data_IF_783448471363
#
_entry.id   IF_783448471363
#
_cell.length_a   1.000
_cell.length_b   1.000
_cell.length_c   1.000
_cell.angle_alpha   90.00
_cell.angle_beta   90.00
_cell.angle_gamma   90.00
#
_symmetry.space_group_name_H-M   'P 1'
#
loop_
_entity.id
_entity.type
_entity.pdbx_description
1 polymer ?
#
# COMPACT_ATOMS: atom_id res chain seq x y z
N UNK A 1 -11.48 -5.87 20.26
CA UNK A 1 -11.49 -4.91 19.60
C UNK A 1 -10.38 -4.77 18.70
N UNK A 2 -9.39 -5.38 19.06
CA UNK A 2 -7.82 -5.86 18.41
C UNK A 2 -7.89 -6.87 17.48
N UNK A 3 -9.23 -7.35 17.29
CA UNK A 3 -9.10 -8.61 15.96
C UNK A 3 -9.80 -7.87 14.97
N UNK A 4 -10.51 -6.92 15.38
CA UNK A 4 -11.25 -5.68 14.28
C UNK A 4 -10.37 -4.93 13.83
N UNK A 5 -9.39 -4.41 15.01
CA UNK A 5 -8.54 -3.62 14.30
C UNK A 5 -7.41 -4.62 13.05
N UNK A 6 -7.06 -5.33 13.72
CA UNK A 6 -6.23 -6.49 12.80
C UNK A 6 -7.22 -6.84 11.47
N UNK A 7 -8.43 -7.21 11.27
CA UNK A 7 -8.66 -7.19 10.19
C UNK A 7 -8.84 -6.09 9.38
N UNK A 8 -9.52 -4.82 9.64
CA UNK A 8 -8.86 -3.98 8.81
C UNK A 8 -7.81 -3.61 8.30
N UNK A 9 -6.57 -3.98 9.27
CA UNK A 9 -4.94 -3.62 8.75
C UNK A 9 -5.03 -5.21 7.66
N UNK A 10 -5.11 -6.28 8.15
CA UNK A 10 -4.32 -6.88 6.98
C UNK A 10 -5.65 -7.23 5.63
N UNK A 11 -7.04 -6.85 5.70
CA UNK A 11 -7.18 -6.48 4.48
C UNK A 11 -7.12 -5.10 3.87
N UNK A 12 -6.36 -4.34 4.27
CA UNK A 12 -6.07 -3.13 3.24
C UNK A 12 -4.41 -4.07 2.68
N UNK A 13 -4.23 -4.41 3.69
CA UNK A 13 -2.79 -5.02 2.80
C UNK A 13 -2.71 -6.03 2.40
N UNK A 14 -3.63 -7.01 2.29
CA UNK A 14 -4.04 -7.95 0.83
C UNK A 14 -4.38 -7.90 -0.13
N UNK A 15 -5.46 -6.69 -0.07
CA UNK A 15 -5.88 -5.70 -1.15
C UNK A 15 -4.67 -5.08 -1.97
N UNK A 16 -3.60 -4.46 -1.49
CA UNK A 16 -2.71 -3.81 -2.10
C UNK A 16 -1.64 -4.89 -2.53
N UNK A 17 -1.71 -6.14 -1.72
CA UNK A 17 -0.69 -7.08 -2.53
C UNK A 17 -1.47 -8.00 -3.38
N UNK A 18 -2.61 -7.73 -3.61
CA UNK A 18 -3.22 -8.72 -4.37
C UNK A 18 -3.43 -7.93 -5.88
N UNK A 19 -3.36 -6.41 -6.01
CA UNK A 19 -3.12 -5.30 -6.71
C UNK A 19 -1.96 -5.49 -7.64
N UNK A 20 -1.06 -5.57 -6.26
CA UNK A 20 0.71 -6.05 -6.78
C UNK A 20 0.84 -7.47 -8.09
N UNK A 21 0.32 -8.32 -7.11
CA UNK A 21 0.39 -9.22 -7.83
C UNK A 21 -0.58 -9.32 -9.39
N UNK A 22 -1.53 -9.05 -9.53
CA UNK A 22 -2.34 -8.52 -10.43
C UNK A 22 -1.56 -7.84 -11.59
N UNK A 23 -1.08 -6.82 -11.16
CA UNK A 23 -0.15 -5.80 -11.93
C UNK A 23 1.07 -6.51 -12.38
N UNK A 24 1.40 -7.44 -11.56
CA UNK A 24 2.84 -8.10 -11.98
C UNK A 24 2.49 -9.56 -12.98
N UNK A 25 1.58 -9.95 -13.30
CA UNK A 25 1.03 -10.88 -14.31
C UNK A 25 0.83 -10.02 -15.51
N UNK A 26 1.64 -10.41 -16.29
CA UNK A 26 2.34 -10.20 -18.02
C UNK A 26 3.45 -9.25 -18.01
N UNK A 27 4.39 -8.70 -16.96
CA UNK A 27 5.60 -8.46 -16.55
C UNK A 27 6.50 -9.35 -16.52
N UNK A 28 7.45 -9.27 -17.54
CA UNK A 28 9.07 -10.02 -17.35
C UNK A 28 9.98 -9.72 -15.58
N UNK A 29 10.20 -10.53 -15.33
CA UNK A 29 11.07 -9.97 -14.12
C UNK A 29 12.25 -9.06 -13.98
N UNK A 30 13.02 -8.93 -15.14
CA UNK A 30 13.62 -8.30 -15.45
C UNK A 30 13.20 -6.96 -15.38
N UNK A 31 12.02 -6.19 -15.52
CA UNK A 31 11.37 -5.38 -15.89
C UNK A 31 11.75 -3.65 -14.74
N UNK A 32 12.20 -2.99 -15.04
CA UNK A 32 12.71 -2.33 -13.84
C UNK A 32 11.56 -1.11 -13.83
N UNK A 33 10.88 -0.65 -13.02
CA UNK A 33 9.26 -0.57 -12.95
C UNK A 33 10.11 1.56 -12.62
N UNK A 34 9.19 2.14 -12.53
CA UNK A 34 9.31 3.70 -12.06
C UNK A 34 8.93 3.49 -10.52
N UNK A 35 9.72 4.44 -9.55
CA UNK A 35 9.42 3.81 -8.54
C UNK A 35 8.97 5.78 -7.66
N UNK A 36 9.90 6.84 -8.69
CA UNK A 36 9.15 8.13 -8.59
C UNK A 36 9.41 8.95 -9.74
N UNK A 37 8.74 9.95 -9.80
CA UNK A 37 8.60 10.84 -11.28
C UNK A 37 9.09 11.89 -11.09
N UNK A 38 10.24 12.91 -11.99
CA UNK A 38 10.35 14.15 -12.06
C UNK A 38 8.88 15.27 -12.18
N UNK A 39 9.55 16.25 -12.42
CA UNK A 39 8.03 17.24 -12.90
C UNK A 39 8.14 17.18 -14.46
N UNK A 40 9.02 16.64 -15.15
CA UNK A 40 9.00 16.65 -16.36
C UNK A 40 8.09 15.19 -16.63
N UNK A 41 7.95 14.74 -15.60
CA UNK A 41 7.05 13.17 -16.29
C UNK A 41 7.77 12.07 -16.25
N UNK A 42 8.96 12.21 -16.39
CA UNK A 42 10.37 10.66 -16.21
C UNK A 42 10.91 10.15 -15.19
N UNK A 43 10.87 8.85 -14.84
CA UNK A 43 10.92 8.32 -13.92
C UNK A 43 12.58 8.73 -13.40
N UNK A 44 12.77 9.31 -12.37
CA UNK A 44 13.86 9.73 -11.60
C UNK A 44 14.74 8.33 -10.85
N UNK A 45 13.66 7.68 -10.48
CA UNK A 45 14.29 6.17 -9.77
C UNK A 45 13.56 5.09 -10.24
N UNK A 46 13.78 4.00 -10.34
CA UNK A 46 13.71 2.81 -11.28
C UNK A 46 14.19 1.59 -10.11
N UNK A 47 13.41 0.51 -9.72
CA UNK A 47 13.81 -0.94 -8.79
C UNK A 47 12.83 -1.53 -9.67
N UNK A 48 13.69 -3.01 -9.40
CA UNK A 48 13.19 -4.28 -10.22
C UNK A 48 11.75 -4.45 -9.64
N UNK A 49 11.14 -5.34 -10.56
CA UNK A 49 9.50 -5.30 -10.97
C UNK A 49 9.14 -6.18 -9.72
N UNK A 50 9.56 -7.22 -8.86
CA UNK A 50 9.16 -7.70 -7.42
C UNK A 50 9.10 -6.44 -6.27
N UNK A 51 10.66 -5.90 -6.09
CA UNK A 51 10.84 -5.12 -5.23
C UNK A 51 9.86 -3.60 -5.61
N UNK A 52 9.80 -2.96 -6.58
CA UNK A 52 8.78 -2.18 -6.81
C UNK A 52 7.38 -2.16 -6.42
N UNK A 53 6.73 -3.61 -6.44
CA UNK A 53 5.27 -3.76 -6.61
C UNK A 53 5.22 -4.35 -5.55
N UNK A 54 5.99 -5.07 -4.64
CA UNK A 54 5.97 -4.99 -3.19
C UNK A 54 6.44 -4.35 -1.91
N UNK A 55 7.21 -2.60 -2.23
CA UNK A 55 7.16 -2.11 -1.32
C UNK A 55 6.51 -1.33 -0.66
N UNK A 56 5.01 -0.61 -1.42
CA UNK A 56 4.00 -0.37 -0.69
C UNK A 56 3.02 -1.08 -0.39
N UNK A 57 2.76 -2.10 -0.18
CA UNK A 57 2.15 -3.57 0.49
C UNK A 57 2.68 -3.48 1.94
N UNK A 58 4.29 -3.61 1.58
CA UNK A 58 4.92 -3.87 2.61
C UNK A 58 5.26 -2.46 3.69
N UNK A 59 5.09 -1.15 3.11
CA UNK A 59 5.00 -0.18 4.01
C UNK A 59 3.53 -0.27 4.81
N UNK A 60 2.82 -0.53 3.99
CA UNK A 60 1.40 -0.20 4.51
C UNK A 60 1.13 -1.25 5.85
N UNK A 61 1.67 -2.63 5.50
CA UNK A 61 1.68 -3.62 6.89
C UNK A 61 2.85 -3.49 7.84
N UNK A 62 3.99 -2.35 7.40
CA UNK A 62 5.00 -2.19 8.31
C UNK A 62 4.01 -0.84 9.78
N UNK A 63 3.15 0.45 8.98
CA UNK A 63 2.54 0.39 9.49
C UNK A 63 0.89 0.68 9.91
N UNK A 64 0.33 -0.29 9.44
CA UNK A 64 -1.08 -0.55 9.73
C UNK A 64 -0.60 -1.37 11.01
N UNK A 65 -0.07 -2.78 10.84
CA UNK A 65 -0.20 -3.66 12.07
C UNK A 65 0.72 -3.50 13.26
N UNK A 66 1.58 -2.33 13.67
CA UNK A 66 1.66 -1.98 14.63
C UNK A 66 0.86 -1.08 15.31
N UNK A 67 0.09 -0.04 14.50
CA UNK A 67 -1.38 0.72 14.98
C UNK A 67 -2.41 0.00 15.51
N UNK A 68 -2.67 -1.49 14.68
CA UNK A 68 -3.76 -2.37 14.84
C UNK A 68 -3.59 -2.97 16.60
N UNK A 69 -1.90 -3.25 16.59
CA UNK A 69 -1.54 -4.15 17.43
C UNK A 69 -1.81 -3.17 18.65
N UNK A 70 -1.90 -1.51 18.80
CA UNK A 70 -1.53 -1.01 19.88
C UNK A 70 -2.97 -0.86 20.81
N UNK A 71 -3.87 -1.05 20.47
CA UNK A 71 -5.57 -1.48 20.89
C UNK A 71 -5.26 -2.92 21.68
N UNK A 72 -3.97 -4.05 21.79
CA UNK A 72 -4.00 -5.04 22.67
C UNK A 72 -2.94 -4.33 24.01
N UNK A 73 -2.54 -3.20 24.29
CA UNK A 73 -1.70 -2.53 25.32
C UNK A 73 -2.40 -1.97 26.02
N UNK A 74 -3.83 -1.89 26.12
CA UNK A 74 -4.67 -1.47 26.86
C UNK A 74 -5.91 -1.12 26.79
N UNK A 75 -7.44 -1.22 27.60
CA UNK A 75 -8.76 -0.86 27.35
C UNK A 75 -8.75 0.94 26.65
N UNK A 76 -8.91 0.83 25.31
CA UNK A 76 -9.86 2.25 24.82
C UNK A 76 -10.81 2.73 25.49
N UNK A 77 -10.90 3.64 25.91
CA UNK A 77 -12.24 4.26 26.40
C UNK A 77 -13.19 4.61 25.18
N UNK A 78 -14.61 4.46 25.06
CA UNK A 78 -15.06 4.50 24.29
C UNK A 78 -14.76 5.63 22.73
N UNK A 79 -14.82 6.86 23.39
CA UNK A 79 -14.83 8.21 22.72
C UNK A 79 -13.63 7.94 21.89
N UNK A 80 -12.10 7.35 22.24
CA UNK A 80 -11.01 6.82 22.10
C UNK A 80 -11.22 5.86 21.08
N UNK A 81 -12.03 5.12 21.14
CA UNK A 81 -12.18 3.83 20.14
C UNK A 81 -12.63 4.25 19.05
N UNK A 82 -13.58 5.49 18.67
CA UNK A 82 -13.93 5.86 17.61
C UNK A 82 -13.18 6.77 16.92
N UNK A 83 -12.18 7.28 17.35
CA UNK A 83 -11.27 8.13 16.82
C UNK A 83 -10.42 7.00 16.21
N UNK A 84 -9.80 6.09 16.81
CA UNK A 84 -8.98 5.05 16.84
C UNK A 84 -9.22 4.18 15.42
N UNK A 85 -10.46 3.45 15.48
CA UNK A 85 -10.49 2.94 14.48
C UNK A 85 -10.81 4.17 13.02
N UNK A 86 -11.56 5.48 13.38
CA UNK A 86 -11.40 6.13 12.30
C UNK A 86 -9.96 6.52 11.52
N UNK A 87 -9.32 6.50 12.25
CA UNK A 87 -7.40 7.30 12.00
C UNK A 87 -6.94 5.42 11.03
N UNK A 88 -7.43 4.61 11.54
CA UNK A 88 -7.48 3.24 10.91
C UNK A 88 -7.59 2.83 9.57
N UNK A 89 -9.09 3.12 9.52
CA UNK A 89 -10.04 3.15 8.26
C UNK A 89 -8.90 4.28 7.32
N UNK A 90 -9.08 5.44 7.11
CA UNK A 90 -8.78 6.42 6.65
C UNK A 90 -7.09 6.02 6.34
N UNK A 91 -6.04 5.67 7.24
CA UNK A 91 -4.63 4.79 6.73
C UNK A 91 -4.65 3.88 5.85
N UNK A 92 -5.47 2.89 5.95
CA UNK A 92 -6.00 2.00 5.00
C UNK A 92 -6.28 1.93 3.90
N UNK A 93 -7.72 3.37 3.53
CA UNK A 93 -7.68 3.88 2.52
C UNK A 93 -6.73 4.42 1.74
N UNK A 94 -5.67 5.37 2.94
CA UNK A 94 -4.94 6.18 2.14
C UNK A 94 -3.79 5.19 1.40
N UNK A 95 -3.41 3.94 2.03
CA UNK A 95 -2.13 3.16 1.51
C UNK A 95 -2.92 2.20 -0.02
N UNK A 96 -3.90 1.99 0.25
CA UNK A 96 -4.73 1.21 -1.04
C UNK A 96 -5.00 2.45 -1.97
N UNK A 97 -5.03 3.83 -2.01
CA UNK A 97 -5.56 4.79 -2.87
C UNK A 97 -4.14 5.09 -3.60
N UNK A 98 -3.21 4.96 -2.65
CA UNK A 98 -1.64 5.43 -2.94
C UNK A 98 -1.25 4.49 -4.01
N UNK A 99 -1.07 3.35 -3.43
CA UNK A 99 -0.68 1.82 -4.34
C UNK A 99 -1.70 1.73 -5.76
N UNK A 100 -2.96 2.02 -5.57
CA UNK A 100 -3.37 2.02 -7.06
C UNK A 100 -3.21 3.29 -8.00
N UNK A 101 -2.98 4.94 -7.35
CA UNK A 101 -2.37 5.63 -8.26
C UNK A 101 -1.03 5.10 -8.62
N UNK A 102 0.31 4.40 -7.72
CA UNK A 102 1.15 4.05 -8.29
C UNK A 102 1.21 3.23 -9.55
N UNK A 103 0.51 2.49 -9.20
CA UNK A 103 0.17 0.88 -10.07
C UNK A 103 -0.39 1.76 -11.84
N UNK A 104 -1.01 2.88 -11.92
CA UNK A 104 -1.79 3.39 -12.62
C UNK A 104 -0.40 4.22 -13.44
N UNK A 105 -0.01 5.26 -12.82
CA UNK A 105 1.37 5.93 -13.00
C UNK A 105 2.25 5.09 -13.78
N UNK A 106 2.48 3.70 -13.16
CA UNK A 106 3.30 2.53 -13.49
C UNK A 106 3.10 1.79 -15.29
N UNK A 107 1.48 1.74 -15.50
CA UNK A 107 0.83 1.42 -16.23
C UNK A 107 1.27 2.53 -17.62
N UNK A 108 0.56 3.17 -17.16
CA UNK A 108 0.76 4.33 -18.36
C UNK A 108 2.02 5.14 -18.52
N UNK A 109 3.31 5.43 -17.90
CA UNK A 109 4.37 4.67 -18.17
C UNK A 109 5.04 3.66 -19.09
N UNK A 110 4.77 2.47 -18.89
CA UNK A 110 4.76 1.36 -19.83
C UNK A 110 4.15 1.03 -20.99
N UNK A 111 2.84 1.84 -21.02
CA UNK A 111 2.16 2.02 -22.52
C UNK A 111 3.07 3.02 -23.50
N UNK A 112 3.88 3.94 -22.76
CA UNK A 112 4.31 5.27 -23.70
C UNK A 112 5.93 4.84 -24.33
N UNK A 113 6.05 3.55 -23.85
CA UNK A 113 6.93 2.75 -24.30
C UNK A 113 7.37 1.56 -24.92
N UNK A 114 5.86 1.11 -25.68
CA UNK A 114 6.00 0.07 -26.87
C UNK A 114 5.02 1.37 -27.77
#
# INVERSE_FOLDING_TARGET
>A
MTVFALFLALTSVAVSAAMSWRAARGLPRETRLPMQWGFDGRPIWRAPRDVALSFTPVLAALTLLPMAMASALGPLESADARRYFGVLIVMGLAWVGAHALHLRLVRGWLARQG
#
